data_IF_717640405320
#
_entry.id   IF_717640405320
#
_cell.length_a   1.000
_cell.length_b   1.000
_cell.length_c   1.000
_cell.angle_alpha   90.00
_cell.angle_beta   90.00
_cell.angle_gamma   90.00
#
_symmetry.space_group_name_H-M   'P 1'
#
loop_
_entity.id
_entity.type
_entity.pdbx_description
1 polymer ?
#
# COMPACT_ATOMS: atom_id res chain seq x y z
N UNK A 1 32.24 -15.02 24.88
CA UNK A 1 32.53 -14.11 23.81
C UNK A 1 31.26 -13.42 23.81
N UNK A 2 31.13 -12.02 23.36
CA UNK A 2 29.98 -11.09 23.48
C UNK A 2 28.88 -12.05 22.84
N UNK A 3 27.85 -11.71 22.91
CA UNK A 3 26.54 -11.84 21.76
C UNK A 3 26.35 -10.56 21.39
N UNK A 4 27.00 -10.45 20.18
CA UNK A 4 26.69 -8.78 19.50
C UNK A 4 25.12 -8.98 19.40
N UNK A 5 24.48 -8.07 19.52
CA UNK A 5 22.90 -8.01 19.68
C UNK A 5 23.19 -6.97 18.18
N UNK A 6 23.43 -7.56 16.68
CA UNK A 6 23.02 -6.85 15.57
C UNK A 6 21.85 -5.85 15.66
N UNK A 7 22.17 -4.48 15.66
CA UNK A 7 20.89 -3.47 15.88
C UNK A 7 20.66 -3.73 14.05
N UNK A 8 19.14 -4.03 13.78
CA UNK A 8 19.50 -4.01 12.10
C UNK A 8 18.75 -2.21 11.83
N UNK A 9 20.22 -2.20 10.97
CA UNK A 9 19.33 -0.42 10.95
C UNK A 9 18.91 -0.64 9.66
N UNK A 10 17.83 0.25 9.38
CA UNK A 10 16.59 0.24 8.22
C UNK A 10 17.21 0.87 7.12
N UNK A 11 17.32 0.68 5.85
CA UNK A 11 18.27 1.05 4.62
C UNK A 11 17.05 2.29 4.74
N UNK A 12 17.59 3.21 3.65
CA UNK A 12 16.97 4.71 3.21
C UNK A 12 15.60 4.15 2.41
N UNK A 13 16.07 2.91 1.65
CA UNK A 13 14.90 2.60 0.50
C UNK A 13 13.96 1.87 1.47
N UNK A 14 13.99 1.00 2.23
CA UNK A 14 13.01 0.42 3.04
C UNK A 14 12.32 1.72 3.72
N UNK A 15 12.82 2.58 4.33
CA UNK A 15 12.34 3.88 4.99
C UNK A 15 10.98 5.03 3.66
N UNK A 16 11.85 5.05 2.63
CA UNK A 16 11.17 5.24 1.40
C UNK A 16 9.96 4.67 1.21
N UNK A 17 9.94 3.39 0.96
CA UNK A 17 9.21 2.38 0.86
C UNK A 17 7.96 1.99 2.07
N UNK A 18 8.26 2.22 3.26
CA UNK A 18 7.55 2.64 4.81
C UNK A 18 6.50 4.05 4.36
N UNK A 19 7.19 4.91 3.96
CA UNK A 19 6.40 6.02 3.92
C UNK A 19 5.50 6.21 2.70
N UNK A 20 5.85 5.50 1.46
CA UNK A 20 4.82 5.89 0.64
C UNK A 20 3.77 4.84 1.23
N UNK A 21 3.62 3.52 1.06
CA UNK A 21 2.95 2.61 1.47
C UNK A 21 1.95 3.20 2.77
N UNK A 22 2.27 3.64 3.81
CA UNK A 22 1.72 5.28 4.87
C UNK A 22 1.07 5.88 3.93
N UNK A 23 1.48 6.72 3.37
CA UNK A 23 0.89 7.60 2.20
C UNK A 23 -0.07 7.31 1.74
N UNK A 24 0.29 6.13 0.56
CA UNK A 24 -0.77 5.18 0.26
C UNK A 24 -2.06 5.12 0.48
N UNK A 25 -2.07 4.36 1.96
CA UNK A 25 -2.97 3.91 2.89
C UNK A 25 -4.07 5.18 2.73
N UNK A 26 -3.42 6.09 3.33
CA UNK A 26 -4.08 7.61 3.69
C UNK A 26 -4.83 7.89 2.28
N UNK A 27 -4.40 8.02 1.38
CA UNK A 27 -4.99 8.63 -0.17
C UNK A 27 -5.43 7.38 -0.41
N UNK A 28 -5.41 6.57 -0.04
CA UNK A 28 -6.87 5.53 -0.39
C UNK A 28 -7.91 5.64 0.68
N UNK A 29 -7.61 5.86 1.65
CA UNK A 29 -8.94 5.67 2.86
C UNK A 29 -9.45 7.31 1.96
N UNK A 30 -8.94 8.03 1.73
CA UNK A 30 -9.47 9.58 1.58
C UNK A 30 -10.41 9.91 0.30
N UNK A 31 -10.17 8.62 -0.40
CA UNK A 31 -10.30 8.34 -1.97
C UNK A 31 -12.05 7.44 -2.22
N UNK A 32 -11.76 6.65 -1.42
CA UNK A 32 -13.51 5.60 -0.71
C UNK A 32 -13.54 5.99 0.48
N UNK A 33 -13.49 7.25 1.00
CA UNK A 33 -14.30 7.39 2.49
C UNK A 33 -14.01 6.21 3.71
N UNK A 34 -12.92 5.47 3.92
CA UNK A 34 -12.98 5.05 4.69
C UNK A 34 -11.97 5.39 5.95
N UNK A 35 -11.95 4.64 7.06
CA UNK A 35 -10.94 4.70 8.04
C UNK A 35 -9.47 4.15 7.66
N UNK A 36 -8.27 4.48 7.96
CA UNK A 36 -6.77 4.32 7.47
C UNK A 36 -7.15 2.65 7.93
N UNK A 37 -7.09 2.36 8.98
CA UNK A 37 -7.63 0.78 9.60
C UNK A 37 -9.13 0.31 8.72
N UNK A 38 -9.19 0.73 8.28
CA UNK A 38 -10.24 -0.15 6.82
C UNK A 38 -9.91 -0.04 6.05
N UNK A 39 -8.88 1.09 5.29
CA UNK A 39 -8.58 0.75 3.91
C UNK A 39 -7.35 0.05 4.43
N UNK A 40 -6.35 -0.05 4.92
CA UNK A 40 -5.18 -1.55 5.59
C UNK A 40 -6.00 -2.80 5.43
N UNK A 41 -7.24 -3.09 6.11
CA UNK A 41 -7.40 -4.44 5.92
C UNK A 41 -7.92 -4.36 4.73
N UNK A 42 -8.64 -3.77 4.12
CA UNK A 42 -9.07 -4.16 2.83
C UNK A 42 -7.76 -4.53 1.74
N UNK A 43 -6.79 -3.52 2.03
CA UNK A 43 -5.72 -3.65 0.84
C UNK A 43 -4.76 -5.09 1.04
N UNK A 44 -4.88 -4.94 2.26
CA UNK A 44 -4.35 -6.46 2.59
C UNK A 44 -5.28 -8.00 2.14
N UNK A 45 -6.43 -7.71 2.74
CA UNK A 45 -7.51 -9.11 2.72
C UNK A 45 -7.72 -9.29 0.82
N UNK A 46 -7.97 -8.05 -0.10
CA UNK A 46 -7.27 -8.32 -1.09
C UNK A 46 -6.62 -8.10 -2.20
N UNK A 47 -5.00 -8.72 -1.50
CA UNK A 47 -3.98 -8.78 -2.11
C UNK A 47 -3.29 -7.04 -2.72
N UNK A 48 -4.16 -6.21 -2.33
CA UNK A 48 -3.38 -5.16 -3.17
C UNK A 48 -1.92 -4.61 -2.10
N UNK A 49 -1.81 -4.32 -0.80
CA UNK A 49 -0.90 -4.27 -0.34
C UNK A 49 0.65 -5.53 -1.18
N UNK A 50 0.23 -6.58 -1.14
CA UNK A 50 0.99 -7.34 -1.99
C UNK A 50 1.69 -6.99 -3.27
N UNK A 51 0.60 -6.50 -4.30
CA UNK A 51 1.32 -5.64 -5.28
C UNK A 51 1.68 -4.75 -4.91
N UNK A 52 1.25 -3.77 -4.13
CA UNK A 52 2.02 -2.65 -3.66
C UNK A 52 3.95 -2.31 -3.35
N UNK A 53 3.49 -3.79 -2.67
CA UNK A 53 5.44 -4.36 -2.34
C UNK A 53 5.79 -4.91 -3.42
N UNK A 54 5.51 -5.60 -4.37
CA UNK A 54 5.60 -6.09 -5.64
C UNK A 54 5.99 -5.23 -6.55
N UNK A 55 5.34 -3.93 -6.99
CA UNK A 55 5.49 -2.78 -7.85
C UNK A 55 6.37 -1.77 -7.33
N UNK A 56 6.36 -1.55 -6.09
CA UNK A 56 6.59 -0.20 -5.44
C UNK A 56 7.72 0.35 -6.49
N UNK A 57 8.78 0.02 -7.00
CA UNK A 57 9.66 0.30 -8.25
C UNK A 57 9.10 1.04 -9.08
N UNK A 58 7.20 1.05 -9.74
CA UNK A 58 7.12 1.33 -10.77
C UNK A 58 5.51 2.30 -10.00
N UNK A 59 5.11 1.85 -8.95
CA UNK A 59 3.95 2.76 -8.59
C UNK A 59 4.50 4.12 -7.59
N UNK A 60 5.85 4.13 -6.89
CA UNK A 60 6.11 4.99 -6.32
C UNK A 60 6.51 6.16 -7.60
N UNK A 61 6.31 6.27 -8.82
CA UNK A 61 6.64 7.36 -9.86
C UNK A 61 5.40 7.63 -10.43
N UNK A 62 4.52 6.79 -10.24
CA UNK A 62 3.21 7.28 -10.77
C UNK A 62 2.68 8.18 -9.85
N UNK A 63 1.46 9.03 -10.18
CA UNK A 63 0.23 9.86 -9.20
C UNK A 63 -0.43 8.97 -8.12
N UNK A 64 -1.09 9.10 -6.92
CA UNK A 64 -1.35 8.74 -6.28
C UNK A 64 -2.41 7.79 -6.93
N UNK A 65 -3.47 9.11 -7.94
CA UNK A 65 -5.09 8.84 -8.27
C UNK A 65 -4.62 7.39 -9.30
N UNK A 66 -3.47 7.39 -10.05
CA UNK A 66 -3.18 6.12 -10.88
C UNK A 66 -2.85 4.59 -9.94
N UNK A 67 -1.81 5.78 -9.24
CA UNK A 67 -1.54 4.19 -8.12
C UNK A 67 -3.08 3.35 -7.55
N UNK A 68 -3.62 4.07 -7.32
CA UNK A 68 -4.91 4.28 -6.26
C UNK A 68 -5.92 3.26 -7.34
N UNK A 69 -6.07 3.80 -8.57
CA UNK A 69 -6.79 3.00 -9.98
C UNK A 69 -6.54 1.23 -9.92
N UNK A 70 -4.89 1.74 -9.91
CA UNK A 70 -4.28 0.11 -10.42
C UNK A 70 -4.50 -0.96 -9.40
N UNK A 71 -4.09 -0.38 -7.88
CA UNK A 71 -4.60 -1.14 -6.58
C UNK A 71 -6.03 -1.56 -6.66
N UNK A 72 -6.71 -0.76 -7.04
CA UNK A 72 -8.75 -1.18 -6.82
C UNK A 72 -8.77 -1.76 -8.13
N UNK A 73 -8.15 -2.34 -9.24
CA UNK A 73 -8.46 -2.86 -10.10
C UNK A 73 -7.87 -4.89 -9.26
N UNK A 74 -6.38 -4.96 -8.36
CA UNK A 74 -6.13 -5.49 -8.47
C UNK A 74 -7.07 -5.96 -6.82
N UNK A 75 -7.71 -5.43 -6.07
CA UNK A 75 -8.48 -5.87 -5.33
C UNK A 75 -10.02 -6.06 -5.59
N UNK A 76 -10.25 -5.70 -7.27
CA UNK A 76 -11.76 -6.15 -7.36
C UNK A 76 -11.12 -7.38 -8.14
N UNK A 77 -10.23 -7.87 -8.61
CA UNK A 77 -10.23 -8.95 -9.30
C UNK A 77 -9.57 -10.58 -8.27
N UNK A 78 -10.00 -9.82 -7.04
CA UNK A 78 -9.03 -10.59 -5.46
C UNK A 78 -10.68 -10.77 -4.79
N UNK A 79 -11.79 -9.96 -5.49
CA UNK A 79 -13.11 -10.42 -4.89
C UNK A 79 -13.27 -9.11 -3.54
N UNK A 80 -12.75 -8.11 -3.23
CA UNK A 80 -12.25 -6.67 -3.49
C UNK A 80 -13.88 -6.27 -3.62
N UNK A 81 -14.44 -5.09 -2.98
CA UNK A 81 -15.57 -4.30 -3.41
C UNK A 81 -15.94 -2.93 -2.46
N UNK A 82 -15.87 -1.75 -3.76
CA UNK A 82 -15.69 -0.63 -3.15
C UNK A 82 -17.27 0.03 -3.47
N UNK A 83 -17.92 0.63 -2.85
CA UNK A 83 -19.47 1.36 -3.39
C UNK A 83 -18.82 2.37 -4.09
N UNK A 84 -17.87 3.12 -4.10
CA UNK A 84 -17.51 3.89 -5.39
C UNK A 84 -16.38 4.36 -5.75
N UNK A 85 -16.13 2.74 -6.32
CA UNK A 85 -15.26 2.75 -7.04
C UNK A 85 -16.09 2.82 -8.42
N UNK A 86 -16.08 4.54 -9.38
CA UNK A 86 -16.44 4.69 -10.36
C UNK A 86 -15.54 4.50 -11.24
N UNK A 87 -15.72 3.88 -12.53
CA UNK A 87 -14.68 3.86 -13.74
C UNK A 87 -14.65 4.96 -14.21
#
# INVERSE_FOLDING_TARGET
>A
MPIVHKEATISREELNQIRYVIAFISEFARKFNLGQKQAFNYLKRFKGLDYLYSFYDVLHTQSFEDAIHDISIICLRNGGRLQNYRQ
#
